data_IF_317272610030
#
_entry.id   IF_317272610030
#
_cell.length_a   1.000
_cell.length_b   1.000
_cell.length_c   1.000
_cell.angle_alpha   90.00
_cell.angle_beta   90.00
_cell.angle_gamma   90.00
#
_symmetry.space_group_name_H-M   'P 1'
#
loop_
_entity.id
_entity.type
_entity.pdbx_description
1 polymer ?
#
# COMPACT_ATOMS: atom_id res chain seq x y z
N UNK A 1 35.26 -16.17 -1.34
CA UNK A 1 35.68 -17.45 -1.69
C UNK A 1 37.30 -17.29 -3.11
N UNK A 2 36.60 -16.63 -4.35
CA UNK A 2 37.27 -16.50 -5.46
C UNK A 2 39.08 -16.48 -4.47
N UNK A 3 39.01 -15.10 -3.88
CA UNK A 3 40.12 -14.34 -3.66
C UNK A 3 40.95 -14.93 -2.59
N UNK A 4 40.44 -16.28 -1.94
CA UNK A 4 41.10 -16.98 -0.60
C UNK A 4 41.57 -18.05 -1.53
N UNK A 5 40.77 -18.71 -2.58
CA UNK A 5 41.55 -19.78 -3.44
C UNK A 5 42.46 -19.43 -3.93
N UNK A 6 42.58 -17.99 -4.38
CA UNK A 6 43.68 -17.38 -5.13
C UNK A 6 44.78 -16.99 -4.43
N UNK A 7 44.92 -16.88 -2.88
CA UNK A 7 45.71 -16.35 -2.12
C UNK A 7 46.66 -18.10 -1.80
N UNK A 8 45.42 -18.95 -1.66
CA UNK A 8 46.09 -20.34 -1.19
C UNK A 8 46.85 -20.61 -2.41
N UNK A 9 46.13 -20.60 -3.83
CA UNK A 9 47.07 -21.02 -4.59
C UNK A 9 48.32 -20.38 -4.60
N UNK A 10 48.48 -19.59 -4.70
CA UNK A 10 49.55 -17.76 -4.65
C UNK A 10 50.74 -19.13 -3.70
N UNK A 11 50.49 -18.98 -2.47
CA UNK A 11 51.12 -19.22 -1.49
C UNK A 11 51.41 -20.75 -2.00
N UNK A 12 50.97 -21.70 -2.18
CA UNK A 12 51.48 -22.82 -2.19
C UNK A 12 52.03 -23.32 -3.80
N UNK A 13 52.10 -22.24 -4.67
CA UNK A 13 52.57 -22.14 -5.97
C UNK A 13 54.53 -21.35 -5.25
N UNK A 14 54.38 -20.52 -4.72
CA UNK A 14 55.37 -20.11 -4.09
C UNK A 14 56.25 -20.89 -3.44
N UNK A 15 55.89 -21.28 -3.25
CA UNK A 15 56.92 -22.86 -2.41
C UNK A 15 57.46 -23.74 -3.46
N UNK A 16 56.26 -24.17 -4.08
CA UNK A 16 56.58 -24.58 -5.18
C UNK A 16 57.56 -24.50 -6.33
N UNK A 17 57.88 -23.17 -6.44
CA UNK A 17 58.49 -22.39 -7.25
C UNK A 17 60.17 -21.96 -6.68
N UNK A 18 60.25 -22.34 -5.49
CA UNK A 18 61.49 -21.83 -4.58
C UNK A 18 61.83 -22.95 -4.20
N UNK A 19 61.21 -24.52 -4.43
CA UNK A 19 62.28 -25.39 -4.25
C UNK A 19 62.40 -26.07 -5.41
N UNK A 20 61.39 -25.74 -6.74
CA UNK A 20 62.29 -26.17 -7.72
C UNK A 20 63.46 -26.06 -8.66
N UNK A 21 63.70 -26.90 -9.28
CA UNK A 21 65.23 -26.73 -10.22
C UNK A 21 65.31 -25.36 -11.04
N UNK A 22 64.23 -24.34 -11.57
CA UNK A 22 64.07 -23.76 -12.05
C UNK A 22 65.23 -22.34 -11.54
N UNK A 23 65.44 -21.87 -12.63
CA UNK A 23 66.87 -20.41 -12.30
C UNK A 23 66.43 -19.04 -13.46
N UNK A 24 67.71 -18.53 -13.12
CA UNK A 24 67.53 -17.46 -14.10
C UNK A 24 66.06 -16.50 -14.28
N UNK A 25 66.10 -15.65 -15.27
CA UNK A 25 64.89 -15.29 -15.49
C UNK A 25 63.60 -16.15 -16.08
N UNK A 26 63.62 -17.42 -16.39
CA UNK A 26 62.28 -18.41 -16.22
C UNK A 26 61.71 -18.57 -14.90
N UNK A 27 62.45 -18.44 -13.68
CA UNK A 27 62.51 -18.45 -12.15
C UNK A 27 61.76 -17.14 -11.94
N UNK A 28 62.01 -16.05 -11.87
CA UNK A 28 61.51 -14.69 -11.93
C UNK A 28 60.42 -14.35 -12.65
N UNK A 29 60.63 -15.05 -13.55
CA UNK A 29 58.55 -15.05 -14.87
C UNK A 29 57.65 -15.91 -14.20
N UNK A 30 57.94 -16.78 -13.23
CA UNK A 30 57.01 -17.53 -12.94
C UNK A 30 56.65 -16.68 -11.29
N UNK A 31 57.64 -16.12 -10.64
CA UNK A 31 57.30 -15.48 -9.78
C UNK A 31 56.26 -14.41 -9.48
N UNK A 32 56.90 -13.25 -10.72
CA UNK A 32 55.62 -12.16 -10.78
C UNK A 32 54.59 -13.00 -11.12
N UNK A 33 54.87 -13.99 -12.05
CA UNK A 33 52.90 -14.58 -12.46
C UNK A 33 52.42 -14.76 -11.26
N UNK A 34 52.74 -15.45 -10.71
CA UNK A 34 52.21 -15.57 -9.11
C UNK A 34 51.85 -14.45 -8.29
N UNK A 35 52.77 -13.79 -8.02
CA UNK A 35 51.89 -12.36 -7.46
C UNK A 35 51.40 -11.64 -8.43
N UNK A 36 51.42 -11.95 -9.36
CA UNK A 36 50.53 -10.80 -10.09
C UNK A 36 48.76 -11.29 -9.74
N UNK A 37 48.70 -12.67 -9.56
CA UNK A 37 47.51 -13.30 -9.33
C UNK A 37 47.16 -13.08 -7.58
N UNK A 38 48.05 -13.00 -7.24
CA UNK A 38 47.93 -12.91 -5.37
C UNK A 38 47.82 -11.23 -5.49
N UNK A 39 47.99 -10.10 -6.12
CA UNK A 39 47.12 -8.74 -6.53
C UNK A 39 46.00 -9.04 -6.84
N UNK A 40 45.90 -9.58 -7.71
CA UNK A 40 44.40 -10.35 -8.25
C UNK A 40 43.69 -10.76 -6.99
N UNK A 41 44.23 -11.32 -6.11
CA UNK A 41 42.95 -11.57 -4.78
C UNK A 41 42.65 -10.89 -4.15
N UNK A 42 43.84 -9.52 -3.74
CA UNK A 42 43.59 -8.50 -3.28
C UNK A 42 42.80 -7.24 -3.65
N UNK A 43 42.67 -7.27 -4.90
CA UNK A 43 41.79 -6.64 -5.42
C UNK A 43 40.15 -6.43 -5.39
N UNK A 44 40.05 -7.90 -5.51
CA UNK A 44 38.95 -8.93 -5.20
C UNK A 44 38.67 -9.13 -3.91
N UNK A 45 39.23 -8.69 -3.03
CA UNK A 45 38.95 -8.31 -1.49
C UNK A 45 38.49 -6.81 -1.44
N UNK A 46 39.27 -6.35 -1.75
CA UNK A 46 38.88 -4.70 -1.45
C UNK A 46 37.80 -4.36 -2.56
N UNK A 47 37.47 -4.61 -3.30
CA UNK A 47 35.86 -4.65 -4.33
C UNK A 47 34.30 -5.42 -3.12
N UNK A 48 34.88 -6.48 -2.53
CA UNK A 48 34.17 -7.00 -1.91
C UNK A 48 33.59 -6.33 -0.52
N UNK A 49 34.96 -5.72 0.25
CA UNK A 49 34.68 -4.79 1.33
C UNK A 49 33.68 -3.70 0.79
N UNK A 50 34.80 -3.08 -0.09
CA UNK A 50 34.04 -1.73 -0.73
C UNK A 50 32.09 -1.88 -1.12
N UNK A 51 31.84 -3.26 -1.46
CA UNK A 51 30.17 -4.15 -1.99
C UNK A 51 29.91 -3.52 -0.34
N UNK A 52 29.95 -4.55 0.60
CA UNK A 52 29.48 -4.51 1.99
C UNK A 52 29.76 -3.24 2.89
N UNK A 53 30.42 -2.49 2.87
CA UNK A 53 30.63 -1.05 3.30
C UNK A 53 29.45 0.22 2.95
N UNK A 54 29.77 0.35 1.51
CA UNK A 54 29.16 1.18 0.66
C UNK A 54 28.20 1.11 -0.37
N UNK A 55 27.62 -0.06 -0.27
CA UNK A 55 26.53 -0.63 -0.76
C UNK A 55 25.54 -1.49 0.03
N UNK A 56 25.77 -2.49 0.81
CA UNK A 56 25.18 -3.43 1.41
C UNK A 56 24.52 -2.50 2.74
N UNK A 57 25.51 -2.26 4.02
CA UNK A 57 25.77 -1.13 5.04
C UNK A 57 24.24 0.35 4.89
N UNK A 58 24.55 0.70 3.77
CA UNK A 58 24.44 1.86 3.68
C UNK A 58 22.49 1.73 3.03
N UNK A 59 22.48 0.68 2.43
CA UNK A 59 21.04 0.08 2.07
C UNK A 59 20.58 -0.33 3.40
N UNK A 60 21.05 -1.06 4.44
CA UNK A 60 20.78 -1.79 5.30
C UNK A 60 20.21 -0.22 6.04
N UNK A 61 21.13 0.35 6.52
CA UNK A 61 21.18 1.64 7.43
C UNK A 61 19.68 2.47 6.63
N UNK A 62 20.10 2.95 5.34
CA UNK A 62 18.65 3.43 5.13
C UNK A 62 17.39 3.12 5.24
N UNK A 63 17.23 1.49 5.04
CA UNK A 63 16.10 0.93 5.32
C UNK A 63 15.51 1.03 6.86
N UNK A 64 16.45 0.78 7.43
CA UNK A 64 16.31 1.11 8.89
C UNK A 64 15.64 2.63 9.34
N UNK A 65 16.56 3.15 8.93
CA UNK A 65 15.90 4.65 8.86
C UNK A 65 14.44 5.30 8.20
N UNK A 66 14.20 4.64 7.28
CA UNK A 66 12.87 4.70 6.60
C UNK A 66 11.51 3.80 6.97
N UNK A 67 12.08 2.57 7.22
CA UNK A 67 11.10 1.38 7.87
C UNK A 67 11.02 1.07 9.17
N UNK A 68 10.88 1.81 10.25
CA UNK A 68 11.24 1.84 11.54
C UNK A 68 9.98 0.26 11.49
N UNK A 69 10.48 -0.88 12.34
CA UNK A 69 9.45 -1.48 12.68
C UNK A 69 9.29 -1.44 13.91
N UNK A 70 8.21 -1.21 14.34
CA UNK A 70 7.39 -0.82 15.44
C UNK A 70 6.74 -2.23 15.85
N UNK A 71 6.97 -2.82 17.03
CA UNK A 71 6.72 -4.56 17.37
C UNK A 71 5.00 -4.03 16.97
N UNK A 72 4.30 -3.68 16.32
CA UNK A 72 2.88 -4.08 15.76
C UNK A 72 2.49 -4.02 14.79
N UNK A 73 3.29 -2.89 14.01
CA UNK A 73 2.84 -2.40 12.37
C UNK A 73 3.92 -1.62 12.42
N UNK A 74 4.16 -1.59 10.64
CA UNK A 74 5.07 -0.07 10.32
C UNK A 74 3.84 1.09 11.03
N UNK A 75 4.55 1.99 11.49
CA UNK A 75 4.39 3.24 12.48
C UNK A 75 3.73 3.88 11.35
N UNK A 76 4.58 4.06 10.15
CA UNK A 76 4.04 5.49 9.21
C UNK A 76 3.02 4.65 8.48
N UNK A 77 2.27 3.46 8.29
CA UNK A 77 1.29 2.91 7.81
C UNK A 77 0.28 3.30 8.26
N UNK A 78 -0.15 3.09 10.10
CA UNK A 78 -0.99 3.55 10.89
C UNK A 78 -0.93 5.23 10.92
N UNK A 79 0.01 5.59 10.81
CA UNK A 79 -0.05 7.61 10.48
C UNK A 79 -0.47 8.05 9.08
N UNK A 80 -0.58 7.18 8.15
CA UNK A 80 -1.20 7.59 6.92
C UNK A 80 -2.63 7.26 7.19
N UNK A 81 -3.24 5.64 7.87
CA UNK A 81 -4.28 5.77 7.96
C UNK A 81 -4.78 6.52 8.64
N UNK A 82 -4.35 6.67 9.39
CA UNK A 82 -5.27 7.97 10.75
C UNK A 82 -5.08 9.28 9.81
N UNK A 83 -3.97 9.82 9.17
CA UNK A 83 -4.62 11.56 8.67
C UNK A 83 -5.28 10.84 7.19
N UNK A 84 -5.42 9.86 6.46
CA UNK A 84 -6.30 9.73 5.54
C UNK A 84 -8.05 9.58 5.92
N UNK A 85 -8.20 8.93 7.26
CA UNK A 85 -9.35 8.80 8.03
C UNK A 85 -9.92 10.10 8.43
N UNK A 86 -9.10 10.97 8.97
CA UNK A 86 -9.03 11.87 9.15
C UNK A 86 -9.57 13.13 8.51
N UNK A 87 -9.43 12.84 6.75
CA UNK A 87 -9.69 13.56 5.69
C UNK A 87 -10.50 13.33 5.15
N UNK A 88 -11.11 12.00 5.52
CA UNK A 88 -12.13 11.09 4.62
C UNK A 88 -13.24 11.80 5.32
N UNK A 89 -13.35 11.64 6.75
CA UNK A 89 -14.48 11.81 7.85
C UNK A 89 -15.56 12.68 7.36
N UNK A 90 -15.61 14.00 7.11
CA UNK A 90 -16.22 14.66 7.09
C UNK A 90 -16.91 14.55 5.34
N UNK A 91 -16.39 13.84 4.40
CA UNK A 91 -16.87 13.52 3.53
C UNK A 91 -17.83 12.29 3.28
N UNK A 92 -17.39 11.52 4.23
CA UNK A 92 -18.42 10.10 4.73
C UNK A 92 -19.39 10.65 5.33
N UNK A 93 -19.43 11.97 6.49
CA UNK A 93 -20.30 12.22 7.03
C UNK A 93 -21.51 12.72 5.79
N UNK A 94 -21.37 13.94 5.05
CA UNK A 94 -21.82 14.23 4.11
C UNK A 94 -21.96 13.52 3.36
N UNK A 95 -21.75 12.25 2.62
CA UNK A 95 -22.28 11.06 2.10
C UNK A 95 -23.74 10.20 2.86
N UNK A 96 -23.43 10.56 3.97
CA UNK A 96 -24.15 9.55 4.61
C UNK A 96 -25.59 10.65 4.77
N UNK A 97 -25.33 11.99 5.19
CA UNK A 97 -26.60 12.62 5.08
C UNK A 97 -27.38 12.68 3.84
N UNK A 98 -26.69 12.43 2.21
CA UNK A 98 -27.13 12.69 1.14
C UNK A 98 -27.91 11.28 0.91
N UNK A 99 -27.44 10.21 1.48
CA UNK A 99 -27.86 8.83 1.03
C UNK A 99 -29.65 8.68 2.21
N UNK A 100 -29.45 9.41 3.45
CA UNK A 100 -30.40 9.39 4.13
C UNK A 100 -31.45 10.36 3.34
N UNK A 101 -31.26 11.20 2.95
CA UNK A 101 -31.91 12.44 2.52
C UNK A 101 -32.57 11.60 0.61
N UNK A 102 -31.81 10.99 0.32
CA UNK A 102 -32.35 10.54 -0.45
C UNK A 102 -33.03 9.06 -0.39
N UNK A 103 -33.02 8.25 0.27
CA UNK A 103 -33.89 7.45 1.15
C UNK A 103 -35.58 7.95 1.45
N UNK A 104 -35.10 8.98 2.29
CA UNK A 104 -36.53 9.72 2.41
C UNK A 104 -36.74 10.48 1.94
N UNK A 105 -36.59 10.58 0.72
CA UNK A 105 -37.11 11.15 -0.54
C UNK A 105 -37.97 10.19 -1.48
N UNK A 106 -37.32 9.17 -1.65
CA UNK A 106 -37.69 8.18 -2.41
C UNK A 106 -38.78 7.21 -1.51
N UNK A 107 -38.89 7.20 -0.34
CA UNK A 107 -40.03 6.68 0.48
C UNK A 107 -41.22 7.66 0.39
N UNK A 108 -41.25 8.85 0.43
CA UNK A 108 -42.12 9.91 0.77
C UNK A 108 -42.88 9.98 -0.69
N UNK A 109 -41.77 9.67 -2.00
CA UNK A 109 -42.35 9.63 -3.43
C UNK A 109 -43.16 8.61 -3.67
N UNK A 110 -42.70 7.25 -2.91
CA UNK A 110 -43.91 5.92 -3.04
C UNK A 110 -45.18 6.09 -2.27
N UNK A 111 -44.57 6.99 -1.28
CA UNK A 111 -45.87 6.99 -0.06
C UNK A 111 -47.29 8.01 -0.77
N UNK A 112 -46.43 8.90 -1.27
CA UNK A 112 -47.24 10.26 -2.25
C UNK A 112 -48.23 9.23 -3.32
N UNK A 113 -47.29 8.44 -4.21
CA UNK A 113 -48.13 7.60 -5.45
C UNK A 113 -49.27 6.81 -4.36
N UNK A 114 -48.87 6.06 -3.71
CA UNK A 114 -49.91 5.23 -2.72
C UNK A 114 -51.74 6.00 -2.53
N UNK A 115 -50.80 7.01 -1.19
CA UNK A 115 -52.32 7.73 -1.17
C UNK A 115 -52.94 8.83 -2.33
N UNK A 116 -52.18 8.93 -3.71
CA UNK A 116 -53.06 9.82 -4.56
C UNK A 116 -53.51 8.19 -5.42
N UNK A 117 -53.08 7.90 -5.33
CA UNK A 117 -54.06 5.70 -5.89
C UNK A 117 -55.48 5.92 -5.14
N UNK A 118 -55.01 6.30 -3.40
CA UNK A 118 -55.94 5.73 -2.44
C UNK A 118 -57.32 7.14 -3.07
N UNK A 119 -56.82 8.34 -2.82
CA UNK A 119 -57.61 9.40 -2.87
C UNK A 119 -58.39 8.88 -4.66
N UNK A 120 -57.90 8.49 -5.66
CA UNK A 120 -58.91 8.23 -6.87
C UNK A 120 -59.81 7.43 -6.68
N UNK A 121 -59.69 5.95 -5.63
CA UNK A 121 -60.47 5.09 -5.64
C UNK A 121 -61.49 5.74 -4.84
N UNK A 122 -61.18 6.07 -3.73
CA UNK A 122 -62.07 6.61 -3.06
C UNK A 122 -62.89 7.76 -3.53
N UNK A 123 -62.73 8.66 -4.54
CA UNK A 123 -63.51 9.43 -5.34
C UNK A 123 -64.56 9.02 -5.74
N UNK A 124 -64.13 7.82 -6.58
CA UNK A 124 -65.00 6.97 -7.10
C UNK A 124 -66.05 5.96 -6.56
N UNK A 125 -65.85 5.71 -4.93
CA UNK A 125 -67.14 5.44 -4.23
C UNK A 125 -67.54 6.18 -3.54
N UNK A 126 -69.03 5.82 -4.23
CA UNK A 126 -70.35 6.65 -3.54
C UNK A 126 -70.54 6.11 -2.17
N UNK A 127 -70.00 4.88 -1.56
CA UNK A 127 -70.72 4.29 -0.17
C UNK A 127 -69.68 4.52 0.77
N UNK A 128 -67.86 6.03 0.72
CA UNK A 128 -67.45 5.93 1.15
C UNK A 128 -67.85 7.36 2.07
N UNK A 129 -67.53 7.15 3.24
CA UNK A 129 -67.78 8.25 4.52
C UNK A 129 -66.85 9.60 4.43
N UNK A 130 -67.38 10.64 4.52
CA UNK A 130 -66.89 12.07 4.47
C UNK A 130 -65.75 12.06 5.40
N UNK A 131 -65.63 11.16 6.65
CA UNK A 131 -64.25 11.08 7.49
C UNK A 131 -63.19 10.76 6.54
N UNK A 132 -63.43 9.30 5.71
CA UNK A 132 -62.18 8.76 4.92
C UNK A 132 -62.02 9.41 3.98
N UNK A 133 -62.89 10.15 3.26
CA UNK A 133 -62.40 11.36 1.90
C UNK A 133 -61.25 11.85 2.75
N UNK A 134 -61.85 12.68 3.59
CA UNK A 134 -61.22 13.74 4.65
C UNK A 134 -59.63 12.98 4.32
N UNK A 135 -59.41 11.82 5.37
CA UNK A 135 -58.10 11.45 6.16
C UNK A 135 -57.39 11.13 4.70
N UNK A 136 -57.63 10.53 3.61
CA UNK A 136 -57.10 10.36 2.37
C UNK A 136 -56.49 11.70 1.73
N UNK A 137 -57.34 12.38 1.59
CA UNK A 137 -56.91 14.02 1.48
C UNK A 137 -55.65 14.45 1.79
N UNK A 138 -55.71 14.71 3.85
CA UNK A 138 -54.61 14.72 4.85
C UNK A 138 -53.49 13.89 4.13
N UNK A 139 -53.91 12.72 4.07
CA UNK A 139 -52.57 12.01 3.75
C UNK A 139 -51.70 12.57 2.79
N UNK A 140 -52.45 12.82 1.66
CA UNK A 140 -51.81 12.67 0.34
C UNK A 140 -51.21 14.44 0.30
N UNK A 141 -51.81 15.13 0.91
CA UNK A 141 -51.23 16.46 1.60
C UNK A 141 -50.09 16.46 2.49
N UNK A 142 -50.02 15.66 3.48
CA UNK A 142 -48.77 15.24 4.02
C UNK A 142 -47.40 15.03 3.23
N UNK A 143 -48.18 13.96 2.65
CA UNK A 143 -47.04 13.19 1.60
C UNK A 143 -46.40 14.06 0.55
N UNK A 144 -46.97 15.07 -0.25
CA UNK A 144 -46.73 16.53 -1.02
C UNK A 144 -45.50 17.01 -0.01
N UNK A 145 -46.33 17.71 1.06
CA UNK A 145 -45.50 18.61 1.56
C UNK A 145 -44.31 17.98 2.05
N UNK A 146 -44.21 16.62 2.62
CA UNK A 146 -42.23 16.06 2.52
C UNK A 146 -41.89 15.51 1.48
N UNK A 147 -42.80 15.38 0.65
CA UNK A 147 -41.49 15.00 -0.45
C UNK A 147 -41.23 16.25 -1.38
N UNK A 148 -41.79 17.83 -1.16
CA UNK A 148 -40.87 19.23 -1.41
C UNK A 148 -40.21 18.95 -0.41
N UNK A 149 -40.31 19.04 0.53
CA UNK A 149 -39.01 19.49 1.92
C UNK A 149 -38.04 18.18 1.92
N UNK A 150 -37.88 17.38 1.46
CA UNK A 150 -37.15 16.46 0.45
C UNK A 150 -36.61 16.74 -0.66
N UNK A 151 -36.87 17.43 -1.26
CA UNK A 151 -36.16 17.65 -2.42
C UNK A 151 -35.16 18.58 -2.72
#
# INVERSE_FOLDING_TARGET
HCSESLRQWSLISQRKIVQSKEFGTTKIAWIESIQAVEKSAERNEDITENIQHNVIDKMIAYKNSKYEKSFLHMKKVKEFEKDFKKVQKPWLELLNKIHEAKQEFHHASRKLHQAKRAEEIIKTDLGAADEQKKKVKDSVHHYESKTETCR
#
